data_IF_416316006227
#
_entry.id   IF_416316006227
#
_cell.length_a   1.000
_cell.length_b   1.000
_cell.length_c   1.000
_cell.angle_alpha   90.00
_cell.angle_beta   90.00
_cell.angle_gamma   90.00
#
_symmetry.space_group_name_H-M   'P 1'
#
loop_
_entity.id
_entity.type
_entity.pdbx_description
1 polymer ?
#
# COMPACT_ATOMS: atom_id res chain seq x y z
N UNK A 1 47.21 -37.28 -10.88
CA UNK A 1 46.47 -37.30 -10.05
C UNK A 1 45.51 -36.16 -9.89
N UNK A 2 44.18 -36.50 -9.54
CA UNK A 2 42.69 -35.34 -9.26
C UNK A 2 42.15 -34.64 -10.26
N UNK A 3 41.32 -35.78 -11.04
CA UNK A 3 40.51 -34.98 -11.94
C UNK A 3 39.05 -35.78 -11.91
N UNK A 4 38.86 -36.77 -11.01
CA UNK A 4 37.99 -38.07 -11.36
C UNK A 4 36.53 -38.03 -10.17
N UNK A 5 37.23 -37.25 -9.43
CA UNK A 5 36.18 -36.84 -8.25
C UNK A 5 35.03 -35.97 -8.20
N UNK A 6 34.98 -35.48 -9.54
CA UNK A 6 34.14 -33.86 -9.88
C UNK A 6 32.83 -34.08 -10.56
N UNK A 7 32.81 -35.68 -11.28
CA UNK A 7 32.26 -35.98 -11.94
C UNK A 7 30.84 -36.65 -11.45
N UNK A 8 31.03 -37.33 -10.31
CA UNK A 8 29.95 -38.58 -9.57
C UNK A 8 29.35 -37.81 -8.70
N UNK A 9 29.48 -36.40 -8.82
CA UNK A 9 28.11 -35.73 -7.68
C UNK A 9 27.37 -35.40 -8.49
N UNK A 10 27.56 -34.66 -9.48
CA UNK A 10 26.34 -34.41 -10.77
C UNK A 10 25.65 -35.08 -11.28
N UNK A 11 25.73 -36.70 -11.20
CA UNK A 11 25.25 -37.87 -11.94
C UNK A 11 23.84 -38.02 -10.47
N UNK A 12 24.37 -37.61 -9.30
CA UNK A 12 23.13 -37.89 -8.48
C UNK A 12 22.13 -36.61 -7.85
N UNK A 13 22.49 -35.57 -8.62
CA UNK A 13 21.59 -34.96 -8.34
C UNK A 13 20.83 -34.66 -9.78
N UNK A 14 21.06 -35.11 -10.83
CA UNK A 14 19.84 -34.80 -11.79
C UNK A 14 19.00 -36.50 -11.77
N UNK A 15 18.75 -37.15 -11.04
CA UNK A 15 18.39 -38.47 -10.76
C UNK A 15 16.34 -37.81 -10.20
N UNK A 16 16.67 -37.26 -9.47
CA UNK A 16 15.68 -37.05 -8.12
C UNK A 16 14.35 -36.31 -8.53
N UNK A 17 14.44 -35.88 -9.83
CA UNK A 17 13.09 -35.20 -11.00
C UNK A 17 11.85 -36.25 -11.60
N UNK A 18 11.37 -36.92 -10.89
CA UNK A 18 10.70 -38.06 -12.01
C UNK A 18 9.78 -38.74 -11.13
N UNK A 19 8.60 -38.44 -10.61
CA UNK A 19 7.76 -39.03 -10.09
C UNK A 19 6.63 -38.09 -9.31
N UNK A 20 6.19 -37.57 -9.59
CA UNK A 20 4.91 -36.55 -8.95
C UNK A 20 3.79 -36.01 -10.35
N UNK A 21 3.20 -37.31 -10.68
CA UNK A 21 1.88 -37.00 -11.78
C UNK A 21 0.59 -36.88 -10.67
N UNK A 22 0.54 -35.85 -10.43
CA UNK A 22 -0.69 -35.59 -9.12
C UNK A 22 -1.94 -35.10 -9.95
N UNK A 23 -3.03 -36.00 -9.96
CA UNK A 23 -4.54 -35.67 -10.95
C UNK A 23 -4.70 -34.11 -10.84
N UNK A 24 -5.06 -33.41 -11.96
CA UNK A 24 -5.84 -32.09 -12.05
C UNK A 24 -6.53 -32.56 -11.29
N UNK A 25 -7.23 -31.49 -10.37
CA UNK A 25 -9.02 -31.82 -10.33
C UNK A 25 -10.12 -30.78 -11.28
N UNK A 26 -10.91 -31.69 -11.92
CA UNK A 26 -11.56 -30.69 -12.85
C UNK A 26 -12.20 -29.68 -12.21
N UNK A 27 -12.25 -28.56 -12.93
CA UNK A 27 -12.67 -27.31 -12.70
C UNK A 27 -14.12 -27.22 -12.25
N UNK A 28 -14.69 -27.04 -11.11
CA UNK A 28 -16.19 -27.63 -11.03
C UNK A 28 -17.01 -25.72 -11.71
N UNK A 29 -17.92 -26.40 -11.98
CA UNK A 29 -18.64 -25.33 -12.99
C UNK A 29 -19.55 -24.36 -12.05
N UNK A 30 -19.11 -23.16 -12.13
CA UNK A 30 -19.67 -21.94 -11.33
C UNK A 30 -21.11 -21.63 -12.06
N UNK A 31 -21.81 -22.36 -10.99
CA UNK A 31 -23.30 -21.96 -11.41
C UNK A 31 -23.68 -19.97 -11.23
N UNK A 32 -24.09 -19.71 -12.37
CA UNK A 32 -24.94 -18.76 -12.31
C UNK A 32 -25.60 -18.03 -11.06
N UNK A 33 -25.29 -16.80 -10.30
CA UNK A 33 -26.16 -16.57 -9.36
C UNK A 33 -27.04 -15.56 -9.93
N UNK A 34 -28.54 -16.40 -9.76
CA UNK A 34 -29.36 -15.59 -10.83
C UNK A 34 -30.11 -14.71 -9.36
N UNK A 35 -29.75 -13.38 -9.54
CA UNK A 35 -30.35 -12.25 -8.92
C UNK A 35 -32.16 -11.96 -9.03
N UNK A 36 -32.77 -12.37 -8.04
CA UNK A 36 -34.37 -11.91 -9.09
C UNK A 36 -34.57 -10.57 -7.89
N UNK A 37 -34.91 -9.53 -9.01
CA UNK A 37 -35.37 -8.56 -8.65
C UNK A 37 -37.03 -8.35 -8.96
N UNK A 38 -37.37 -8.64 -7.52
CA UNK A 38 -39.08 -8.65 -7.67
C UNK A 38 -39.61 -6.75 -7.17
N UNK A 39 -40.29 -6.66 -8.44
CA UNK A 39 -40.48 -5.52 -8.66
C UNK A 39 -42.19 -5.31 -8.43
N UNK A 40 -42.48 -4.77 -7.45
CA UNK A 40 -44.06 -4.84 -6.85
C UNK A 40 -44.72 -3.76 -7.54
N UNK A 41 -45.25 -3.73 -8.83
CA UNK A 41 -46.23 -3.09 -9.88
C UNK A 41 -47.20 -2.83 -8.52
N UNK A 42 -47.37 -1.61 -8.82
CA UNK A 42 -48.64 -0.98 -8.25
C UNK A 42 -50.12 -1.54 -8.86
N UNK A 43 -51.22 -1.64 -8.50
CA UNK A 43 -52.01 -2.23 -9.31
C UNK A 43 -53.15 -1.16 -9.68
N UNK A 44 -53.68 -1.53 -10.86
CA UNK A 44 -53.97 -0.69 -12.05
C UNK A 44 -55.68 -0.59 -11.81
N UNK A 45 -56.02 0.41 -11.18
CA UNK A 45 -57.39 0.48 -11.43
C UNK A 45 -58.18 1.12 -12.78
N UNK A 46 -59.72 0.40 -13.09
CA UNK A 46 -59.53 0.26 -14.43
C UNK A 46 -61.01 1.52 -14.64
N UNK A 47 -60.88 2.53 -15.95
CA UNK A 47 -61.70 2.93 -16.64
C UNK A 47 -62.56 4.16 -16.44
N UNK A 48 -63.30 4.82 -17.07
CA UNK A 48 -63.49 4.76 -18.68
C UNK A 48 -63.08 5.86 -19.55
N UNK A 49 -63.25 5.91 -20.79
CA UNK A 49 -63.29 7.11 -22.08
C UNK A 49 -63.01 7.95 -22.47
N UNK A 50 -62.31 8.43 -23.19
CA UNK A 50 -61.63 9.43 -24.36
C UNK A 50 -62.47 10.80 -24.87
N UNK A 51 -61.24 11.63 -25.23
CA UNK A 51 -61.00 12.42 -25.61
C UNK A 51 -60.04 13.03 -26.73
N UNK A 52 -59.67 13.49 -27.66
CA UNK A 52 -58.83 13.52 -28.50
C UNK A 52 -57.95 14.14 -28.30
N UNK A 53 -56.64 14.41 -28.68
CA UNK A 53 -55.24 14.82 -27.76
C UNK A 53 -54.84 16.16 -28.38
N UNK A 54 -54.71 16.91 -27.15
CA UNK A 54 -54.09 17.69 -26.87
C UNK A 54 -52.41 17.65 -26.70
N UNK A 55 -51.55 18.27 -27.56
CA UNK A 55 -50.15 18.12 -27.32
C UNK A 55 -49.83 18.41 -25.98
N UNK A 56 -49.33 17.74 -25.26
CA UNK A 56 -49.21 18.33 -23.76
C UNK A 56 -47.38 17.86 -23.83
N UNK A 57 -46.86 19.04 -23.44
CA UNK A 57 -45.21 18.90 -23.37
C UNK A 57 -45.13 17.80 -22.24
N UNK A 58 -43.95 17.23 -22.05
CA UNK A 58 -44.02 16.10 -20.99
C UNK A 58 -43.18 16.83 -19.88
N UNK A 59 -43.95 16.92 -19.05
CA UNK A 59 -43.59 17.82 -17.37
C UNK A 59 -43.26 16.28 -17.08
N UNK A 60 -41.76 16.26 -16.66
CA UNK A 60 -41.42 15.04 -15.88
C UNK A 60 -41.79 15.86 -14.16
N UNK A 61 -42.24 14.33 -13.58
CA UNK A 61 -42.61 15.14 -11.94
C UNK A 61 -41.25 15.12 -11.32
N UNK A 62 -41.49 16.32 -10.34
CA UNK A 62 -39.96 16.69 -9.94
C UNK A 62 -39.58 15.46 -8.94
N UNK A 63 -37.86 14.79 -8.82
CA UNK A 63 -37.40 13.79 -8.90
C UNK A 63 -37.24 14.04 -7.18
N UNK A 64 -38.37 13.25 -6.17
CA UNK A 64 -37.86 13.32 -5.14
C UNK A 64 -36.42 13.72 -4.44
N UNK A 65 -36.06 14.62 -4.26
CA UNK A 65 -35.00 15.38 -3.77
C UNK A 65 -34.94 14.76 -1.93
N UNK A 66 -34.76 13.14 -1.63
CA UNK A 66 -34.00 13.21 -0.33
C UNK A 66 -33.04 14.03 0.45
N UNK A 67 -33.52 14.94 1.09
CA UNK A 67 -32.42 15.47 2.03
C UNK A 67 -32.70 15.14 3.44
N UNK A 68 -31.29 14.39 3.21
CA UNK A 68 -30.68 13.53 4.81
C UNK A 68 -29.97 14.99 5.27
N UNK A 69 -30.76 15.84 6.13
CA UNK A 69 -30.36 16.70 7.24
C UNK A 69 -29.49 15.65 8.29
N UNK A 70 -28.71 15.61 8.46
CA UNK A 70 -28.04 15.20 9.31
C UNK A 70 -27.33 15.82 10.45
N UNK A 71 -28.27 16.30 12.14
CA UNK A 71 -28.19 17.20 13.04
C UNK A 71 -27.02 16.71 13.42
N UNK A 72 -25.34 17.53 13.67
CA UNK A 72 -24.57 16.72 14.77
C UNK A 72 -25.18 17.28 16.09
N UNK A 73 -25.19 16.60 16.76
CA UNK A 73 -25.21 16.87 18.23
C UNK A 73 -23.85 16.74 18.45
N UNK A 74 -22.89 17.68 18.32
CA UNK A 74 -21.92 18.25 19.76
C UNK A 74 -22.02 19.04 20.75
N UNK A 75 -21.50 18.28 21.70
CA UNK A 75 -21.82 19.41 23.07
C UNK A 75 -20.31 20.21 22.20
N UNK A 76 -20.57 21.48 22.51
CA UNK A 76 -20.05 22.84 22.18
C UNK A 76 -19.41 23.31 23.87
N UNK A 77 -18.26 23.14 23.58
CA UNK A 77 -17.28 23.17 24.92
C UNK A 77 -16.20 24.45 24.33
N UNK A 78 -16.55 25.86 23.96
CA UNK A 78 -15.36 26.90 23.94
C UNK A 78 -14.90 26.79 25.22
N UNK A 79 -13.42 26.95 25.47
CA UNK A 79 -12.31 27.83 25.67
C UNK A 79 -11.30 27.52 25.17
N UNK A 80 -10.30 28.91 25.14
CA UNK A 80 -9.00 29.15 24.53
C UNK A 80 -7.91 29.22 25.62
N UNK A 81 -6.83 28.08 25.48
CA UNK A 81 -5.75 28.11 26.09
C UNK A 81 -4.33 27.74 25.07
N UNK A 82 -3.46 28.30 24.70
CA UNK A 82 -1.90 28.77 23.90
C UNK A 82 -1.46 27.51 24.58
N UNK A 83 -0.22 27.14 23.10
CA UNK A 83 0.88 26.20 23.52
C UNK A 83 1.78 26.41 25.04
N UNK A 84 1.82 25.30 25.33
CA UNK A 84 3.18 24.85 26.33
C UNK A 84 3.39 24.19 27.48
N UNK A 85 3.47 22.78 26.83
CA UNK A 85 3.96 21.44 27.74
C UNK A 85 3.82 20.35 26.75
N UNK A 86 5.39 19.88 26.64
CA UNK A 86 5.33 18.23 26.21
C UNK A 86 4.83 17.35 27.32
N UNK A 87 3.41 16.89 26.53
CA UNK A 87 2.21 15.91 27.02
C UNK A 87 3.51 14.58 28.27
N UNK A 88 3.58 14.89 28.90
CA UNK A 88 4.29 13.83 30.16
C UNK A 88 3.34 12.64 30.31
N UNK A 89 3.03 12.00 28.67
CA UNK A 89 2.01 10.93 28.48
C UNK A 89 2.46 9.64 29.63
N UNK A 90 2.00 9.85 30.52
CA UNK A 90 2.14 8.22 31.65
C UNK A 90 2.10 7.38 30.72
N UNK A 91 2.56 6.40 30.32
CA UNK A 91 2.48 5.15 29.52
C UNK A 91 2.03 3.99 29.93
N UNK A 92 0.93 4.02 30.68
CA UNK A 92 0.35 3.19 31.45
C UNK A 92 -0.37 1.68 30.60
N UNK A 93 -0.99 1.98 29.37
CA UNK A 93 -1.81 0.71 28.84
C UNK A 93 -0.89 -0.17 27.58
N UNK A 94 0.32 0.75 27.30
CA UNK A 94 0.95 0.04 26.36
C UNK A 94 1.60 -0.86 27.30
N UNK A 95 1.57 -1.75 26.86
CA UNK A 95 2.22 -3.34 27.56
C UNK A 95 3.48 -2.90 28.20
N UNK A 96 4.54 -3.20 28.72
CA UNK A 96 5.99 -2.88 29.00
C UNK A 96 6.73 -3.88 27.33
N UNK A 97 5.77 -5.11 27.32
CA UNK A 97 5.95 -5.93 26.22
C UNK A 97 5.92 -5.20 24.61
N UNK A 98 5.59 -4.23 24.36
CA UNK A 98 5.08 -3.77 23.39
C UNK A 98 6.74 -4.27 22.06
N UNK A 99 6.31 -4.95 21.05
CA UNK A 99 7.43 -5.76 20.37
C UNK A 99 8.29 -4.27 19.48
N UNK A 100 6.87 -3.33 19.27
CA UNK A 100 7.37 -2.22 18.77
C UNK A 100 6.07 -0.79 18.87
N UNK A 101 6.46 0.32 18.60
CA UNK A 101 5.50 1.51 18.90
C UNK A 101 6.04 2.50 17.86
N UNK A 102 4.95 3.55 18.05
CA UNK A 102 5.24 4.87 17.60
C UNK A 102 4.01 5.68 17.49
N UNK A 103 4.13 6.98 16.68
CA UNK A 103 2.95 7.94 17.00
C UNK A 103 2.67 8.60 15.68
N UNK A 104 1.62 9.00 15.40
CA UNK A 104 1.14 9.60 14.39
C UNK A 104 1.49 10.65 14.07
N UNK A 105 1.90 11.34 12.80
CA UNK A 105 2.51 12.38 12.17
C UNK A 105 2.33 13.31 13.04
N UNK A 106 0.72 13.66 13.69
CA UNK A 106 0.03 14.47 14.17
C UNK A 106 0.47 14.85 15.97
N UNK A 107 0.93 14.03 16.35
CA UNK A 107 1.29 13.11 17.49
C UNK A 107 -0.61 12.98 18.30
N UNK A 108 -1.54 12.65 17.44
CA UNK A 108 -2.86 12.33 18.66
C UNK A 108 -2.95 10.88 18.55
N UNK A 109 -1.93 10.05 17.84
CA UNK A 109 -2.24 8.32 18.31
C UNK A 109 -1.11 8.11 18.71
N UNK A 110 -0.70 7.21 19.74
CA UNK A 110 0.24 6.13 20.01
C UNK A 110 -0.20 4.71 18.97
N UNK A 111 0.35 4.14 18.82
CA UNK A 111 0.37 2.59 17.94
C UNK A 111 1.34 1.64 19.26
N UNK A 112 1.22 0.69 18.98
CA UNK A 112 2.20 -0.13 19.69
C UNK A 112 1.58 -1.39 19.13
N UNK A 113 3.28 -2.70 18.82
CA UNK A 113 2.46 -4.19 18.53
C UNK A 113 2.36 -4.95 19.39
N UNK A 114 1.85 -5.60 19.97
CA UNK A 114 2.03 -6.51 21.29
C UNK A 114 1.37 -7.97 20.54
N UNK A 115 2.18 -8.66 21.70
CA UNK A 115 2.32 -10.01 21.30
C UNK A 115 0.71 -10.70 21.58
N UNK A 116 0.14 -11.00 20.37
CA UNK A 116 -1.41 -11.28 20.48
C UNK A 116 -1.37 -13.20 20.55
N UNK A 117 -2.53 -13.68 20.02
CA UNK A 117 -2.73 -15.15 19.86
C UNK A 117 -1.85 -15.36 19.52
N UNK A 118 -1.90 -17.19 19.80
CA UNK A 118 -0.71 -18.06 19.25
C UNK A 118 -1.93 -19.44 18.65
N UNK A 119 -1.91 -19.94 17.66
CA UNK A 119 -2.35 -21.43 17.53
C UNK A 119 -1.20 -22.13 16.86
N UNK A 120 -1.22 -23.29 16.97
CA UNK A 120 -0.18 -24.50 16.53
C UNK A 120 0.87 -23.55 15.67
N UNK A 121 0.52 -23.21 14.94
CA UNK A 121 1.60 -22.98 13.59
C UNK A 121 1.90 -21.15 13.52
N UNK A 122 1.17 -20.58 14.26
CA UNK A 122 0.75 -19.30 13.74
C UNK A 122 0.99 -18.09 15.02
N UNK A 123 1.57 -17.35 15.18
CA UNK A 123 1.52 -16.32 15.83
C UNK A 123 0.76 -14.97 15.52
N UNK A 124 -0.47 -14.45 16.33
CA UNK A 124 -0.90 -13.57 15.52
C UNK A 124 -0.62 -12.09 16.82
N UNK A 125 -0.10 -11.21 15.97
CA UNK A 125 0.06 -10.35 16.81
C UNK A 125 -0.79 -8.94 16.62
N UNK A 126 -1.24 -8.70 17.73
CA UNK A 126 -2.18 -7.46 18.18
C UNK A 126 -1.70 -5.68 17.63
N UNK A 127 -2.26 -5.26 16.71
CA UNK A 127 -2.01 -3.87 16.59
C UNK A 127 -2.95 -2.80 17.36
N UNK A 128 -2.30 -2.25 18.70
CA UNK A 128 -3.28 -1.77 19.00
C UNK A 128 -2.94 0.38 18.61
N UNK A 129 -4.33 1.12 18.71
CA UNK A 129 -3.81 2.05 18.59
C UNK A 129 -4.67 2.92 19.49
N UNK A 130 -3.94 4.10 20.45
CA UNK A 130 -4.74 4.61 21.37
C UNK A 130 -4.33 6.47 20.79
N UNK A 131 -5.93 6.56 21.77
CA UNK A 131 -5.92 8.36 21.79
C UNK A 131 -4.49 9.04 22.42
N UNK A 132 -3.96 10.10 22.24
CA UNK A 132 -3.20 10.67 23.45
C UNK A 132 -4.09 11.00 24.51
N UNK A 133 -5.51 11.76 24.27
CA UNK A 133 -6.58 12.00 25.49
C UNK A 133 -7.01 10.66 26.23
N UNK A 134 -6.71 9.60 25.81
CA UNK A 134 -7.15 8.24 25.69
C UNK A 134 -8.74 7.99 26.12
N UNK A 135 -9.46 8.84 25.19
CA UNK A 135 -10.61 8.74 24.74
C UNK A 135 -11.03 7.64 23.74
N UNK A 136 -10.07 7.28 22.97
CA UNK A 136 -10.51 6.25 22.00
C UNK A 136 -9.42 5.15 21.77
N UNK A 137 -9.65 3.77 22.17
CA UNK A 137 -8.69 2.76 21.49
C UNK A 137 -9.39 1.78 20.67
N UNK A 138 -8.10 1.16 20.03
CA UNK A 138 -8.77 -0.14 19.01
C UNK A 138 -7.65 -0.89 19.18
N UNK A 139 -8.17 -2.11 18.85
CA UNK A 139 -7.26 -3.56 18.96
C UNK A 139 -7.25 -3.89 17.77
N UNK A 140 -6.68 -3.96 16.90
CA UNK A 140 -6.82 -4.79 15.49
C UNK A 140 -5.94 -6.22 15.54
N UNK A 141 -6.58 -7.47 15.03
CA UNK A 141 -5.87 -8.23 14.95
C UNK A 141 -6.18 -8.80 13.15
N UNK A 142 -5.22 -9.57 12.37
CA UNK A 142 -5.58 -10.55 11.30
C UNK A 142 -6.34 -10.90 11.94
N UNK A 143 -6.99 -11.65 11.06
CA UNK A 143 -7.95 -12.78 10.69
C UNK A 143 -7.23 -14.33 11.12
N UNK A 144 -7.65 -15.40 11.56
CA UNK A 144 -7.02 -16.54 11.24
C UNK A 144 -7.20 -17.24 9.82
N UNK A 145 -9.00 -17.04 9.67
CA UNK A 145 -9.14 -17.42 8.36
C UNK A 145 -8.76 -16.41 7.39
N UNK A 146 -8.25 -15.04 7.41
CA UNK A 146 -7.95 -14.36 5.80
C UNK A 146 -7.13 -15.51 4.62
N UNK A 147 -7.84 -15.59 3.64
CA UNK A 147 -7.49 -16.78 2.74
C UNK A 147 -5.93 -16.20 2.37
N UNK A 148 -4.94 -17.26 2.25
CA UNK A 148 -3.72 -16.86 1.61
C UNK A 148 -2.43 -16.90 2.48
N UNK A 149 -2.66 -16.95 4.06
CA UNK A 149 -1.74 -17.22 4.89
C UNK A 149 -0.89 -18.26 4.86
N UNK A 150 0.40 -18.14 4.93
CA UNK A 150 1.61 -19.51 5.31
C UNK A 150 1.23 -19.64 6.56
N UNK A 151 1.43 -21.16 6.67
CA UNK A 151 1.61 -21.88 7.57
C UNK A 151 2.98 -21.35 8.40
N UNK A 152 3.00 -20.97 9.77
CA UNK A 152 4.54 -20.91 9.77
C UNK A 152 4.80 -19.19 9.90
N UNK A 153 3.85 -18.19 9.78
CA UNK A 153 4.41 -16.42 9.68
C UNK A 153 3.86 -16.16 10.81
N UNK A 154 4.78 -15.03 10.86
CA UNK A 154 4.03 -13.95 12.25
C UNK A 154 2.90 -12.92 11.64
N UNK A 155 1.77 -13.15 12.13
CA UNK A 155 0.78 -12.15 11.83
C UNK A 155 0.41 -10.93 11.87
N UNK A 156 1.52 -9.93 11.13
CA UNK A 156 1.30 -8.34 12.15
C UNK A 156 0.76 -7.49 10.97
N UNK A 157 -0.25 -6.44 11.52
CA UNK A 157 -1.01 -5.14 11.20
C UNK A 157 0.15 -4.24 11.30
N UNK A 158 1.07 -3.82 10.32
CA UNK A 158 1.46 -2.02 11.14
C UNK A 158 0.75 -1.08 10.06
N UNK A 159 0.93 0.23 10.92
CA UNK A 159 0.80 1.44 10.10
C UNK A 159 1.68 1.52 9.13
N UNK A 160 1.11 1.65 7.69
CA UNK A 160 1.63 2.23 6.54
C UNK A 160 1.93 3.21 6.27
N UNK A 161 0.26 4.26 6.37
CA UNK A 161 0.34 5.46 6.10
C UNK A 161 -0.68 5.99 7.10
N UNK A 162 -0.90 7.58 7.40
CA UNK A 162 -1.87 8.09 8.16
C UNK A 162 -2.17 9.32 7.19
N UNK A 163 -3.76 9.07 7.19
CA UNK A 163 -4.29 10.08 6.12
C UNK A 163 -4.09 11.41 6.32
N UNK A 164 -3.51 12.64 5.99
CA UNK A 164 -3.28 13.87 6.78
C UNK A 164 -4.84 14.23 6.82
N UNK A 165 -5.23 15.19 7.87
CA UNK A 165 -6.30 15.94 8.23
C UNK A 165 -7.79 14.64 8.12
N UNK A 166 -6.97 13.50 7.93
CA UNK A 166 -8.57 12.77 7.88
C UNK A 166 -8.05 11.63 9.03
N UNK A 167 -9.07 10.82 10.03
CA UNK A 167 -9.32 9.88 10.90
C UNK A 167 -8.64 8.59 10.49
N UNK A 168 -8.55 8.69 9.07
CA UNK A 168 -7.72 7.31 8.37
C UNK A 168 -6.27 6.85 8.50
N UNK A 169 -5.88 5.54 9.10
CA UNK A 169 -4.44 4.98 8.92
C UNK A 169 -5.04 3.56 8.02
N UNK A 170 -4.03 3.57 6.99
CA UNK A 170 -3.40 2.35 6.66
C UNK A 170 -2.63 1.32 7.13
N UNK A 171 -2.85 0.27 7.03
CA UNK A 171 -2.30 -1.22 8.05
C UNK A 171 -1.84 -2.24 6.73
N UNK A 172 -0.82 -2.38 6.47
CA UNK A 172 -0.06 -3.40 5.72
C UNK A 172 -0.17 -5.10 6.53
N UNK A 173 -0.46 -5.76 6.18
CA UNK A 173 -0.38 -7.46 6.53
C UNK A 173 0.91 -7.65 6.08
N UNK A 174 1.34 -8.56 6.55
CA UNK A 174 2.73 -9.38 6.71
C UNK A 174 3.99 -8.09 6.25
N UNK A 175 4.05 -7.19 7.01
CA UNK A 175 4.91 -6.08 6.34
C UNK A 175 6.06 -6.18 7.14
N UNK A 176 7.32 -6.79 5.91
CA UNK A 176 8.80 -7.02 6.43
C UNK A 176 9.23 -5.22 6.44
N UNK A 177 10.31 -5.11 6.79
CA UNK A 177 11.27 -3.50 6.80
C UNK A 177 10.72 -2.53 6.55
N UNK A 178 9.45 -2.18 7.34
CA UNK A 178 9.21 -0.78 7.35
C UNK A 178 9.81 0.00 8.42
N UNK A 179 11.21 1.14 7.54
CA UNK A 179 11.55 1.60 8.14
C UNK A 179 11.54 3.10 7.88
N UNK A 180 10.52 4.09 8.00
CA UNK A 180 10.26 5.49 7.81
C UNK A 180 9.30 6.13 6.90
N UNK A 181 9.53 7.66 6.68
CA UNK A 181 8.43 8.22 6.13
C UNK A 181 8.18 7.77 4.65
N UNK A 182 9.13 7.31 4.18
CA UNK A 182 8.99 6.99 2.62
C UNK A 182 9.53 5.66 1.95
N UNK A 183 8.95 4.56 2.54
CA UNK A 183 8.99 3.52 2.27
C UNK A 183 8.12 2.39 1.27
N UNK A 184 8.35 2.44 0.47
CA UNK A 184 6.67 1.20 -0.43
C UNK A 184 7.41 0.02 0.82
N UNK A 185 6.02 -0.66 1.68
CA UNK A 185 6.42 -1.78 2.31
C UNK A 185 6.13 -2.75 1.61
N UNK A 186 6.47 -3.82 1.37
CA UNK A 186 6.32 -5.56 1.15
C UNK A 186 4.96 -5.52 1.94
N UNK A 187 3.56 -5.47 1.49
CA UNK A 187 2.40 -6.14 2.30
C UNK A 187 1.61 -7.37 1.72
N UNK A 188 1.16 -8.34 1.74
CA UNK A 188 0.30 -8.68 1.37
C UNK A 188 -1.43 -9.10 1.32
N UNK A 189 -1.57 -7.57 2.32
CA UNK A 189 -2.86 -7.57 2.34
C UNK A 189 -2.86 -5.78 3.03
N UNK A 190 -3.75 -4.69 2.40
CA UNK A 190 -3.80 -3.46 2.88
C UNK A 190 -5.56 -3.48 3.59
N UNK A 191 -5.43 -2.78 4.81
CA UNK A 191 -6.63 -2.64 5.72
C UNK A 191 -6.51 -1.03 5.44
N UNK A 192 -7.78 -0.65 5.82
CA UNK A 192 -7.63 0.41 6.62
C UNK A 192 -8.93 1.03 7.44
N UNK A 193 -8.22 1.61 8.57
CA UNK A 193 -9.25 1.89 9.95
C UNK A 193 -9.52 3.30 9.98
N UNK A 194 -10.63 3.38 10.42
CA UNK A 194 -11.35 4.99 10.65
C UNK A 194 -10.92 4.83 12.38
N UNK A 195 -10.28 5.87 12.99
CA UNK A 195 -9.82 5.91 14.02
C UNK A 195 -10.32 6.77 14.93
N UNK A 196 -11.95 7.44 14.30
CA UNK A 196 -13.08 7.95 15.11
C UNK A 196 -13.69 7.37 15.53
N UNK A 197 -14.16 6.01 14.41
CA UNK A 197 -15.52 5.52 14.29
C UNK A 197 -15.05 4.30 14.67
N UNK A 198 -14.07 3.26 14.97
CA UNK A 198 -13.31 1.70 14.73
C UNK A 198 -13.45 0.97 13.45
N UNK A 199 -14.22 1.52 12.23
CA UNK A 199 -14.94 0.86 11.01
C UNK A 199 -13.33 0.83 10.23
N UNK A 200 -12.78 -1.13 10.40
CA UNK A 200 -12.07 -1.57 9.88
C UNK A 200 -12.38 -2.15 8.80
N UNK A 201 -11.34 -2.08 7.34
CA UNK A 201 -12.20 -2.59 6.27
C UNK A 201 -10.88 -2.95 5.65
N UNK A 202 -10.88 -4.21 4.83
CA UNK A 202 -10.44 -4.96 3.91
C UNK A 202 -10.13 -3.82 2.50
N UNK A 203 -8.90 -3.41 1.72
CA UNK A 203 -8.90 -2.56 1.06
C UNK A 203 -8.05 -3.53 0.12
N UNK A 204 -7.31 -4.45 -0.04
CA UNK A 204 -6.53 -5.10 -1.21
C UNK A 204 -6.42 -6.72 -0.31
N UNK A 205 -7.09 -7.49 -0.69
CA UNK A 205 -6.78 -8.92 -0.12
C UNK A 205 -5.54 -9.62 -0.23
N UNK A 206 -5.75 -10.74 0.23
CA UNK A 206 -4.41 -11.14 0.12
C UNK A 206 -3.81 -11.38 -1.02
N UNK A 207 -2.53 -11.03 -1.57
CA UNK A 207 -2.17 -11.91 -2.72
C UNK A 207 -0.89 -11.98 -2.90
N UNK A 208 -0.23 -12.15 -4.66
CA UNK A 208 1.10 -11.89 -4.22
C UNK A 208 2.24 -10.59 -3.56
N UNK A 209 3.43 -10.41 -3.01
CA UNK A 209 3.91 -9.35 -2.28
C UNK A 209 3.41 -8.10 -3.06
N UNK A 210 3.27 -7.68 -2.70
CA UNK A 210 2.68 -5.63 -3.22
C UNK A 210 3.17 -4.81 -2.23
N UNK A 211 3.90 -3.71 -3.50
CA UNK A 211 4.11 -3.11 -2.71
C UNK A 211 3.40 -1.58 -2.56
N UNK A 212 3.14 -1.27 -1.91
CA UNK A 212 2.21 -0.02 -1.69
C UNK A 212 3.22 1.69 -1.81
N UNK A 213 2.69 2.63 -1.47
CA UNK A 213 3.16 3.76 -1.21
C UNK A 213 2.15 5.13 -1.33
N UNK A 214 2.15 6.28 -0.47
CA UNK A 214 1.60 7.27 -0.52
C UNK A 214 2.61 8.33 -0.76
N UNK A 215 1.71 9.16 -1.52
CA UNK A 215 2.83 10.33 -1.59
C UNK A 215 2.19 11.06 -0.63
N UNK A 216 3.29 12.48 0.14
CA UNK A 216 3.00 13.42 0.49
C UNK A 216 1.94 13.88 0.15
N UNK A 217 0.88 14.25 1.71
CA UNK A 217 -0.28 14.67 1.63
C UNK A 217 -1.05 14.15 0.79
N UNK A 218 -0.98 12.87 0.35
CA UNK A 218 -2.22 12.19 0.04
C UNK A 218 -2.74 11.91 -1.18
N UNK A 219 -2.27 12.77 -2.24
CA UNK A 219 -2.84 12.99 -3.72
C UNK A 219 -2.89 11.80 -4.24
N UNK A 220 -1.71 10.86 -4.31
CA UNK A 220 -1.50 9.49 -4.52
C UNK A 220 -0.96 8.25 -4.31
N UNK A 221 -1.31 7.17 -4.63
CA UNK A 221 -1.21 5.88 -4.21
C UNK A 221 -0.49 4.84 -5.03
N UNK A 222 0.37 4.46 -5.00
CA UNK A 222 1.26 3.60 -5.67
C UNK A 222 1.03 2.24 -5.33
N UNK A 223 0.90 1.23 -6.12
CA UNK A 223 0.89 -0.30 -6.19
C UNK A 223 1.60 -0.81 -7.20
N UNK A 224 2.23 -1.61 -6.84
CA UNK A 224 2.91 -2.60 -7.81
C UNK A 224 3.26 -4.01 -7.11
N UNK A 225 2.88 -5.12 -8.04
CA UNK A 225 2.98 -6.33 -7.49
C UNK A 225 4.59 -7.44 -7.33
N UNK A 226 5.11 -7.64 -6.56
CA UNK A 226 6.68 -7.90 -6.62
C UNK A 226 6.92 -8.43 -7.96
N UNK A 227 8.24 -8.31 -9.00
CA UNK A 227 8.06 -9.07 -10.11
C UNK A 227 7.90 -8.40 -10.95
N UNK A 228 6.54 -7.08 -11.04
CA UNK A 228 5.63 -6.75 -11.96
C UNK A 228 6.74 -5.78 -12.48
N UNK A 229 6.53 -5.68 -14.51
CA UNK A 229 7.14 -4.58 -14.87
C UNK A 229 5.91 -3.81 -15.35
N UNK A 230 5.08 -3.32 -14.08
CA UNK A 230 4.04 -2.63 -14.17
C UNK A 230 3.41 -2.12 -12.82
N UNK A 231 3.25 -0.60 -12.43
CA UNK A 231 3.14 0.15 -11.25
C UNK A 231 1.69 0.86 -11.36
N UNK A 232 1.33 0.84 -10.73
CA UNK A 232 -0.43 1.18 -10.96
C UNK A 232 -0.41 2.62 -10.11
N UNK A 233 -0.38 3.53 -10.40
CA UNK A 233 -0.58 5.04 -9.63
C UNK A 233 -1.83 5.76 -10.05
N UNK A 234 -2.66 5.29 -8.73
CA UNK A 234 -4.41 6.20 -8.29
C UNK A 234 -4.07 7.55 -7.64
N UNK A 235 -4.90 8.53 -8.39
CA UNK A 235 -4.73 9.72 -8.05
C UNK A 235 -5.95 9.44 -7.23
N UNK A 236 -6.19 9.65 -5.65
CA UNK A 236 -6.95 9.24 -4.27
C UNK A 236 -8.51 10.22 -4.68
N UNK A 237 -8.74 11.45 -4.92
CA UNK A 237 -9.48 12.53 -5.13
C UNK A 237 -10.44 11.89 -6.01
N UNK A 238 -10.32 10.98 -7.13
CA UNK A 238 -11.30 10.69 -7.74
C UNK A 238 -11.27 9.39 -8.77
N UNK A 239 -10.16 8.85 -7.61
CA UNK A 239 -9.82 7.31 -7.84
C UNK A 239 -9.66 7.03 -9.63
N UNK A 240 -9.15 7.97 -10.48
CA UNK A 240 -8.14 7.50 -11.60
C UNK A 240 -7.05 6.84 -11.52
N UNK A 241 -6.81 6.03 -12.40
CA UNK A 241 -5.53 4.89 -12.00
C UNK A 241 -5.14 5.13 -13.53
N UNK A 242 -3.66 5.52 -13.64
CA UNK A 242 -2.27 5.20 -14.68
C UNK A 242 -1.67 3.91 -14.38
N UNK A 243 -1.68 3.48 -15.67
CA UNK A 243 -0.66 2.42 -15.57
C UNK A 243 0.97 2.97 -15.83
N UNK A 244 1.57 2.18 -15.23
CA UNK A 244 3.32 3.06 -15.84
C UNK A 244 4.15 1.51 -15.81
N UNK A 245 4.32 1.21 -17.14
CA UNK A 245 5.27 0.28 -17.42
C UNK A 245 6.70 0.75 -16.53
N UNK A 246 7.16 0.05 -15.97
CA UNK A 246 8.67 -0.07 -15.81
C UNK A 246 9.72 -1.01 -16.14
N UNK A 247 11.13 -0.51 -16.60
CA UNK A 247 12.17 -0.97 -16.93
C UNK A 247 12.82 -2.41 -16.07
N UNK A 248 12.16 -3.45 -16.72
CA UNK A 248 12.34 -4.68 -16.30
C UNK A 248 11.77 -5.04 -15.04
N UNK A 249 11.50 -5.63 -13.95
CA UNK A 249 10.64 -5.89 -12.91
C UNK A 249 10.64 -4.68 -11.58
N UNK A 250 10.06 -4.91 -10.73
CA UNK A 250 9.66 -4.19 -9.51
C UNK A 250 9.73 -5.46 -8.46
N UNK A 251 11.50 -5.41 -7.88
CA UNK A 251 11.68 -5.89 -7.09
C UNK A 251 12.18 -5.76 -5.91
N UNK A 252 11.61 -5.75 -4.43
CA UNK A 252 11.77 -5.39 -3.06
C UNK A 252 10.99 -3.74 -2.31
N UNK A 253 11.40 -3.83 -1.18
CA UNK A 253 11.12 -2.61 -0.06
C UNK A 253 12.19 -1.81 -0.14
N UNK A 254 11.52 -0.43 -0.34
CA UNK A 254 12.28 0.39 -0.35
C UNK A 254 12.94 1.32 -1.51
N UNK A 255 12.20 0.42 -2.94
CA UNK A 255 12.21 1.29 -4.00
C UNK A 255 12.17 2.25 -4.70
N UNK A 256 11.30 3.10 -3.57
CA UNK A 256 10.92 4.68 -4.48
C UNK A 256 10.41 5.55 -3.39
N UNK A 257 11.07 7.09 -3.74
CA UNK A 257 11.30 7.72 -3.03
C UNK A 257 10.17 9.42 -3.44
N UNK A 258 9.13 9.53 -2.84
CA UNK A 258 8.34 11.02 -3.14
C UNK A 258 8.55 11.99 -2.84
N UNK A 259 9.18 12.69 -4.30
CA UNK A 259 9.04 14.22 -3.82
C UNK A 259 8.62 15.06 -2.87
N UNK A 260 9.11 15.50 -2.21
CA UNK A 260 8.67 16.43 -0.99
C UNK A 260 6.95 17.35 -1.08
N UNK A 261 6.46 17.53 -2.78
CA UNK A 261 5.88 18.11 -3.01
C UNK A 261 4.30 16.68 -3.60
N UNK A 262 4.94 15.83 -3.23
CA UNK A 262 4.22 14.77 -3.94
C UNK A 262 3.77 14.69 -5.50
N UNK A 263 4.27 15.74 -6.44
CA UNK A 263 4.30 15.50 -8.08
C UNK A 263 5.42 14.50 -8.40
N UNK A 264 6.17 14.17 -7.93
CA UNK A 264 7.33 12.94 -8.70
C UNK A 264 7.49 11.96 -7.77
N UNK A 265 7.73 10.94 -8.27
CA UNK A 265 8.32 9.93 -7.35
C UNK A 265 9.45 9.27 -8.48
N UNK A 266 10.36 9.13 -7.48
CA UNK A 266 12.03 8.18 -8.13
C UNK A 266 11.45 6.88 -7.50
N UNK A 267 11.28 5.81 -8.49
CA UNK A 267 11.47 4.11 -8.66
C UNK A 267 12.50 3.92 -8.94
N UNK A 268 13.22 2.33 -8.15
CA UNK A 268 14.40 1.79 -8.54
C UNK A 268 13.90 0.68 -9.02
N UNK A 269 13.91 0.07 -10.30
CA UNK A 269 13.86 -1.14 -10.94
C UNK A 269 15.06 -1.82 -10.74
N UNK A 270 14.35 -3.14 -11.82
CA UNK A 270 15.48 -4.32 -11.66
C UNK A 270 15.12 -5.07 -12.60
N UNK A 271 16.20 -4.93 -13.89
CA UNK A 271 16.07 -5.10 -14.98
C UNK A 271 16.13 -7.13 -14.85
N UNK A 272 16.98 -7.33 -14.37
CA UNK A 272 17.13 -9.38 -14.15
C UNK A 272 17.13 -9.69 -12.66
N UNK A 273 16.11 -10.71 -12.60
CA UNK A 273 16.23 -11.18 -11.16
C UNK A 273 16.44 -12.44 -11.13
N UNK A 274 17.49 -12.93 -10.79
CA UNK A 274 18.07 -14.24 -10.61
C UNK A 274 17.98 -14.54 -9.06
N UNK A 275 17.00 -14.84 -8.54
CA UNK A 275 17.00 -15.19 -6.78
C UNK A 275 17.58 -13.82 -6.23
N UNK A 276 16.67 -12.54 -5.95
CA UNK A 276 17.02 -11.36 -5.49
C UNK A 276 17.81 -10.65 -5.64
N UNK A 277 18.51 -10.92 -6.64
CA UNK A 277 19.73 -9.56 -7.07
C UNK A 277 19.46 -9.29 -8.46
N UNK A 278 19.39 -7.81 -8.20
CA UNK A 278 19.66 -6.70 -9.30
C UNK A 278 20.49 -7.07 -10.75
N UNK A 279 21.13 -7.61 -11.57
CA UNK A 279 21.91 -7.32 -12.68
C UNK A 279 22.11 -5.80 -12.89
N UNK A 280 21.44 -5.44 -13.30
CA UNK A 280 21.14 -4.00 -13.35
C UNK A 280 19.94 -3.08 -12.61
N UNK A 281 20.13 -1.94 -11.67
CA UNK A 281 19.15 -1.39 -11.32
C UNK A 281 19.00 -0.10 -11.95
N UNK A 282 18.08 0.00 -13.12
CA UNK A 282 17.31 1.41 -13.37
C UNK A 282 17.12 2.38 -12.25
N UNK A 283 17.18 3.46 -12.61
CA UNK A 283 16.62 4.33 -11.80
C UNK A 283 15.77 4.97 -12.47
N UNK A 284 14.43 5.57 -12.45
CA UNK A 284 13.70 5.97 -12.80
C UNK A 284 12.69 7.09 -12.00
N UNK A 285 12.21 8.39 -12.81
CA UNK A 285 11.32 9.32 -12.01
C UNK A 285 10.36 8.98 -13.18
N UNK A 286 9.40 9.31 -12.11
CA UNK A 286 7.69 8.94 -12.23
C UNK A 286 6.90 10.16 -12.37
N UNK A 287 6.36 10.46 -13.06
CA UNK A 287 5.08 11.83 -12.78
C UNK A 287 3.50 10.51 -12.90
N UNK A 288 3.15 10.49 -11.48
CA UNK A 288 2.11 9.83 -11.21
C UNK A 288 0.80 10.48 -12.56
N UNK A 289 0.69 11.16 -12.93
CA UNK A 289 -0.58 11.50 -13.65
C UNK A 289 -0.35 11.24 -15.31
N UNK A 290 0.85 10.51 -15.60
CA UNK A 290 1.02 10.32 -16.92
C UNK A 290 1.81 8.75 -16.74
N UNK A 291 1.33 7.85 -18.05
CA UNK A 291 2.31 6.86 -17.95
C UNK A 291 3.24 6.64 -18.83
N UNK A 292 4.21 7.30 -18.77
CA UNK A 292 6.00 7.68 -18.91
C UNK A 292 5.98 7.76 -18.02
N UNK A 293 7.39 7.45 -17.93
CA UNK A 293 8.79 7.52 -17.21
C UNK A 293 10.07 7.91 -17.66
N UNK A 294 10.44 8.87 -17.04
CA UNK A 294 12.14 9.09 -17.35
C UNK A 294 13.39 7.72 -16.64
N UNK A 295 13.92 7.90 -17.74
CA UNK A 295 15.56 6.83 -17.02
C UNK A 295 16.21 8.35 -16.56
N UNK A 296 17.01 8.36 -15.26
CA UNK A 296 17.55 8.74 -14.81
C UNK A 296 19.02 8.51 -14.74
N UNK A 297 19.37 7.01 -14.26
CA UNK A 297 20.34 6.13 -14.29
C UNK A 297 19.65 4.85 -14.94
N UNK A 298 21.01 4.22 -15.97
CA UNK A 298 20.51 3.01 -16.56
C UNK A 298 20.83 1.63 -15.50
N UNK A 299 22.11 2.28 -14.78
CA UNK A 299 22.32 1.63 -13.62
C UNK A 299 23.08 2.22 -12.78
N UNK A 300 22.04 2.14 -11.39
CA UNK A 300 22.46 2.83 -10.34
C UNK A 300 23.81 2.35 -9.62
N UNK A 301 24.26 1.17 -9.06
CA UNK A 301 25.28 0.76 -8.89
C UNK A 301 26.91 1.13 -9.89
N UNK A 302 26.89 1.13 -10.84
CA UNK A 302 27.90 1.37 -12.00
C UNK A 302 28.05 2.95 -11.75
N UNK A 303 26.82 3.71 -11.93
CA UNK A 303 26.71 5.18 -12.04
C UNK A 303 27.57 5.70 -10.26
N UNK A 304 27.72 4.55 -9.02
CA UNK A 304 28.00 5.23 -8.13
C UNK A 304 28.98 4.39 -7.46
N UNK A 305 30.11 3.63 -8.87
CA UNK A 305 31.24 3.10 -8.89
C UNK A 305 30.99 1.93 -7.28
N UNK A 306 30.01 1.18 -7.26
CA UNK A 306 29.66 1.13 -5.89
C UNK A 306 30.16 -0.94 -6.06
N UNK A 307 30.95 -1.79 -4.91
CA UNK A 307 30.99 -2.78 -4.77
C UNK A 307 30.01 -3.33 -4.07
N UNK A 308 30.16 -4.94 -4.57
CA UNK A 308 29.75 -5.56 -3.25
C UNK A 308 29.45 -5.08 -1.83
N UNK A 309 27.97 -5.24 -1.64
CA UNK A 309 27.59 -4.61 0.18
C UNK A 309 28.11 -3.01 0.41
N UNK A 310 28.07 -2.38 -0.40
CA UNK A 310 28.04 -0.95 -0.39
C UNK A 310 26.39 -0.48 -0.41
N UNK A 311 26.09 0.06 0.00
CA UNK A 311 24.78 0.74 0.40
C UNK A 311 24.90 2.81 -0.27
N UNK A 312 24.09 2.39 -1.02
CA UNK A 312 23.35 3.60 -1.38
C UNK A 312 22.29 4.45 -0.69
N UNK A 313 22.65 5.25 -0.89
CA UNK A 313 21.28 6.54 -0.15
C UNK A 313 20.71 7.56 -1.34
N UNK A 314 18.95 7.79 -1.33
CA UNK A 314 18.36 8.51 -2.07
C UNK A 314 18.10 9.24 -1.26
N UNK A 315 17.95 10.78 -1.52
CA UNK A 315 17.33 11.98 -0.74
C UNK A 315 16.74 12.67 -1.87
N UNK A 316 15.73 13.07 -1.34
CA UNK A 316 15.56 15.15 -2.21
C UNK A 316 15.95 15.97 -1.44
N UNK A 317 16.90 16.73 -2.68
CA UNK A 317 17.53 17.87 -2.00
C UNK A 317 16.17 19.28 -1.89
N UNK A 318 15.48 18.96 -3.19
CA UNK A 318 14.18 19.88 -3.09
C UNK A 318 12.92 19.04 -3.99
N UNK A 319 12.54 20.17 -4.52
CA UNK A 319 11.34 19.22 -5.12
C UNK A 319 11.21 18.73 -6.87
N UNK A 320 12.83 19.61 -7.20
CA UNK A 320 13.21 19.34 -8.24
C UNK A 320 14.24 18.81 -8.81
N UNK A 321 15.56 18.41 -7.51
CA UNK A 321 16.58 18.11 -7.46
C UNK A 321 16.63 17.01 -6.35
N UNK A 322 17.41 15.71 -7.03
CA UNK A 322 17.56 14.42 -6.41
C UNK A 322 19.43 14.27 -5.89
N UNK A 323 19.59 14.14 -5.04
CA UNK A 323 20.99 12.95 -5.00
C UNK A 323 20.91 11.57 -4.61
N UNK A 324 21.68 11.29 -5.15
CA UNK A 324 22.32 9.84 -4.96
C UNK A 324 23.25 9.56 -4.17
N UNK A 325 23.91 9.34 -3.33
CA UNK A 325 24.90 9.22 -2.52
C UNK A 325 25.39 7.55 -2.23
N UNK A 326 26.57 7.50 -3.21
CA UNK A 326 27.38 6.23 -2.71
C UNK A 326 28.07 6.42 -2.04
N UNK A 327 28.77 5.21 -1.68
CA UNK A 327 30.62 5.24 -0.71
C UNK A 327 31.47 6.35 -1.49
N UNK A 328 31.96 6.25 -2.84
CA UNK A 328 32.55 7.41 -3.41
C UNK A 328 32.16 8.49 -3.85
N UNK A 329 30.82 8.77 -4.36
CA UNK A 329 30.67 9.75 -4.86
C UNK A 329 29.26 10.06 -4.48
N UNK A 330 28.69 11.76 -4.44
CA UNK A 330 27.53 11.95 -4.47
C UNK A 330 27.16 12.63 -6.15
N UNK A 331 26.20 12.26 -7.13
CA UNK A 331 25.38 12.76 -8.35
C UNK A 331 24.25 13.44 -7.70
N UNK A 332 23.98 14.55 -8.14
CA UNK A 332 22.38 15.33 -7.92
C UNK A 332 21.67 15.56 -9.59
N UNK A 333 20.98 14.78 -9.37
CA UNK A 333 20.12 14.98 -11.11
C UNK A 333 18.87 16.46 -10.62
N UNK A 334 18.39 17.09 -12.03
CA UNK A 334 17.21 17.60 -12.21
C UNK A 334 16.31 16.72 -12.79
N UNK A 335 15.59 16.61 -12.35
CA UNK A 335 14.32 15.57 -12.41
C UNK A 335 13.44 15.89 -13.64
N UNK A 336 13.41 17.21 -13.71
CA UNK A 336 12.38 17.88 -14.77
C UNK A 336 13.46 17.92 -16.32
N UNK A 337 14.54 18.12 -16.08
CA UNK A 337 15.32 17.92 -17.47
C UNK A 337 15.92 16.68 -17.73
N UNK A 338 16.25 15.74 -16.64
CA UNK A 338 17.17 14.16 -16.34
C UNK A 338 18.56 14.88 -16.15
N UNK A 339 19.24 15.66 -16.49
CA UNK A 339 20.19 16.28 -16.38
C UNK A 339 20.89 15.94 -15.22
N UNK A 340 22.44 15.52 -15.56
CA UNK A 340 23.22 15.62 -13.84
C UNK A 340 23.91 16.79 -14.10
N UNK A 341 23.33 17.49 -12.78
CA UNK A 341 23.61 18.99 -12.31
C UNK A 341 25.16 19.23 -11.32
N UNK A 342 25.10 17.89 -10.53
CA UNK A 342 26.63 18.03 -9.75
C UNK A 342 27.02 16.60 -9.67
N UNK A 343 28.34 16.37 -9.50
CA UNK A 343 28.93 14.94 -9.02
C UNK A 343 30.24 15.91 -7.95
N UNK A 344 30.30 14.71 -6.67
CA UNK A 344 31.07 15.66 -5.29
C UNK A 344 31.83 14.25 -5.46
#
# INVERSE_FOLDING_TARGET
MKTTTFFLLLAFFLSGCGLFAALAPTPAAQQPVIVVVTVVAPVEQASPTAAPPVMLTPTFPPVPTVTVTLTPVFPVATAPYAASSTPTYTPWAITQNALEWGVSPDQRWVWALEPGSRTDENEYLTTHFASQDNQAEWRVQPRPDDPGHPRGTKNLLRPLFWMPNEPYVFLAGESCCTEGPAFFTNGRSLYRLNLETGQFSLISPWGPPTHYSYSPGAKYQLIAANGSGLVSATRLQDSQTVQIPVPGSFVSVGNALWAPDGRHVLLRACDVAEFYSCRKTPLIVVDPEKPEFQTMVSDLYQALEMGEGDQETMSWDDNEHVRLSGPKYALVFDVVTGELVKVK
#
